data_IF_522663769522
#
_entry.id   IF_522663769522
#
_cell.length_a   1.000
_cell.length_b   1.000
_cell.length_c   1.000
_cell.angle_alpha   90.00
_cell.angle_beta   90.00
_cell.angle_gamma   90.00
#
_symmetry.space_group_name_H-M   'P 1'
#
loop_
_entity.id
_entity.type
_entity.pdbx_description
1 polymer ?
#
# COMPACT_ATOMS: atom_id res chain seq x y z
N UNK A 1 -47.04 52.03 57.71
CA UNK A 1 -47.33 50.68 56.99
C UNK A 1 -46.06 50.33 56.04
N UNK A 2 -44.64 49.93 56.24
CA UNK A 2 -43.61 49.65 55.38
C UNK A 2 -43.87 48.28 54.34
N UNK A 3 -44.01 48.53 53.13
CA UNK A 3 -44.00 47.25 51.95
C UNK A 3 -42.80 46.67 52.15
N UNK A 4 -42.02 45.81 52.66
CA UNK A 4 -40.95 44.62 52.71
C UNK A 4 -41.10 44.61 50.93
N UNK A 5 -40.33 44.56 49.57
CA UNK A 5 -40.41 44.53 48.67
C UNK A 5 -39.17 43.17 48.89
N UNK A 6 -39.52 42.07 48.60
CA UNK A 6 -38.64 40.66 48.72
C UNK A 6 -38.33 40.30 46.78
N UNK A 7 -36.85 40.98 46.57
CA UNK A 7 -36.40 40.61 45.76
C UNK A 7 -36.16 39.02 45.13
N UNK A 8 -36.72 38.13 44.84
CA UNK A 8 -36.40 36.73 43.85
C UNK A 8 -34.88 37.20 43.01
N UNK A 9 -33.92 36.87 43.73
CA UNK A 9 -32.78 36.64 42.38
C UNK A 9 -32.85 35.17 42.06
N UNK A 10 -33.25 34.81 40.81
CA UNK A 10 -33.48 33.77 39.76
C UNK A 10 -32.20 33.68 38.92
N UNK A 11 -30.97 33.01 39.90
CA UNK A 11 -29.89 32.30 39.46
C UNK A 11 -30.02 31.35 38.53
N UNK A 12 -30.00 31.53 36.91
CA UNK A 12 -30.17 31.06 35.99
C UNK A 12 -28.47 30.49 35.95
N UNK A 13 -28.61 29.00 36.28
CA UNK A 13 -27.37 27.86 35.74
C UNK A 13 -27.30 27.81 34.61
N UNK A 14 -26.47 28.87 33.65
CA UNK A 14 -26.14 28.28 32.73
C UNK A 14 -25.56 27.47 32.78
N UNK A 15 -26.01 25.86 32.69
CA UNK A 15 -24.95 24.58 32.38
C UNK A 15 -25.15 25.13 30.56
N UNK A 16 -23.77 25.90 30.81
CA UNK A 16 -23.50 25.60 29.13
C UNK A 16 -23.00 24.19 28.52
N UNK A 17 -23.85 23.37 27.49
CA UNK A 17 -23.62 22.41 26.78
C UNK A 17 -21.96 22.81 26.59
N UNK A 18 -20.88 22.74 27.03
CA UNK A 18 -19.98 23.06 26.05
C UNK A 18 -19.95 21.31 24.97
N UNK A 19 -20.47 21.61 23.91
CA UNK A 19 -20.32 20.44 22.40
C UNK A 19 -18.65 19.95 22.77
N UNK A 20 -18.26 18.95 23.80
CA UNK A 20 -16.71 18.43 23.75
C UNK A 20 -16.54 17.34 22.35
N UNK A 21 -15.79 18.30 21.46
CA UNK A 21 -15.20 18.12 20.05
C UNK A 21 -15.12 17.31 19.85
N UNK A 22 -15.58 15.77 19.54
CA UNK A 22 -15.37 14.30 19.19
C UNK A 22 -13.83 14.58 19.10
N UNK A 23 -13.74 13.75 19.49
CA UNK A 23 -12.02 13.74 18.82
C UNK A 23 -12.21 12.43 17.82
N UNK A 24 -11.04 13.10 16.83
CA UNK A 24 -11.05 12.52 15.38
C UNK A 24 -9.47 12.60 14.85
N UNK A 25 -9.35 11.73 14.24
CA UNK A 25 -8.14 11.38 13.26
C UNK A 25 -8.53 11.69 11.69
N UNK A 26 -7.21 12.04 10.82
CA UNK A 26 -7.41 12.41 9.66
C UNK A 26 -6.12 11.01 9.31
N UNK A 27 -7.04 10.31 8.46
CA UNK A 27 -6.27 8.91 7.79
C UNK A 27 -6.12 9.55 6.65
N UNK A 28 -4.97 9.20 5.50
CA UNK A 28 -4.84 9.06 4.07
C UNK A 28 -4.04 7.84 3.87
N UNK A 29 -4.57 6.93 3.44
CA UNK A 29 -4.25 5.80 2.67
C UNK A 29 -4.36 4.97 1.55
N UNK A 30 -3.89 4.17 1.12
CA UNK A 30 -3.95 3.26 -0.31
C UNK A 30 -5.52 2.85 -0.19
N UNK A 31 -6.30 2.80 -1.16
CA UNK A 31 -7.87 1.82 -1.38
C UNK A 31 -7.82 0.38 -0.96
N UNK A 32 -8.44 0.16 -0.57
CA UNK A 32 -8.80 -1.56 -0.45
C UNK A 32 -7.54 -2.11 0.51
N UNK A 33 -7.33 -1.38 1.57
CA UNK A 33 -6.15 -1.83 2.64
C UNK A 33 -6.67 -1.85 3.87
N UNK A 34 -7.42 -1.45 4.37
CA UNK A 34 -8.10 -1.56 5.62
C UNK A 34 -9.65 -1.44 5.57
N UNK A 35 -10.12 -2.57 6.37
CA UNK A 35 -11.10 -2.62 6.09
C UNK A 35 -12.37 -2.02 6.93
N UNK A 36 -13.91 -1.18 6.25
CA UNK A 36 -14.72 -0.55 6.84
C UNK A 36 -15.02 -0.62 8.78
N UNK A 37 -15.16 -2.67 8.51
CA UNK A 37 -15.34 -2.86 9.58
C UNK A 37 -14.16 -2.65 10.84
N UNK A 38 -12.87 -2.61 10.73
CA UNK A 38 -11.92 -2.22 11.33
C UNK A 38 -11.84 -0.75 11.70
N UNK A 39 -12.42 -0.01 10.85
CA UNK A 39 -12.60 1.33 11.44
C UNK A 39 -13.75 1.85 12.70
N UNK A 40 -14.74 1.32 11.90
CA UNK A 40 -15.70 0.97 12.80
C UNK A 40 -15.65 0.73 14.29
N UNK A 41 -15.06 -0.42 14.50
CA UNK A 41 -14.80 -0.97 15.37
C UNK A 41 -13.80 -0.40 16.71
N UNK A 42 -13.05 0.68 15.78
CA UNK A 42 -12.40 1.53 16.06
C UNK A 42 -12.45 2.76 17.08
N UNK A 43 -13.67 3.05 16.25
CA UNK A 43 -14.72 4.44 16.38
C UNK A 43 -15.80 4.17 17.81
N UNK A 44 -16.10 2.52 17.48
CA UNK A 44 -17.06 2.32 18.56
C UNK A 44 -16.26 2.00 19.99
N UNK A 45 -15.22 1.66 20.13
CA UNK A 45 -14.24 1.06 21.30
C UNK A 45 -13.91 2.49 21.71
N UNK A 46 -13.30 3.31 21.24
CA UNK A 46 -12.55 4.52 21.90
C UNK A 46 -13.29 5.84 22.05
N UNK A 47 -14.77 6.03 20.60
CA UNK A 47 -15.03 7.02 20.89
C UNK A 47 -14.81 7.88 19.84
N UNK A 48 -13.38 7.75 19.37
CA UNK A 48 -12.39 8.59 18.35
C UNK A 48 -13.52 8.45 17.04
N UNK A 49 -13.65 9.66 16.16
CA UNK A 49 -13.57 9.24 14.63
C UNK A 49 -12.64 9.57 13.88
N UNK A 50 -12.88 8.64 13.02
CA UNK A 50 -11.69 8.05 11.64
C UNK A 50 -12.24 8.99 10.46
N UNK A 51 -11.62 10.03 10.06
CA UNK A 51 -11.98 10.55 8.67
C UNK A 51 -10.56 9.82 7.81
N UNK A 52 -11.22 8.97 7.50
CA UNK A 52 -10.59 8.09 6.34
C UNK A 52 -11.07 8.93 4.92
N UNK A 53 -9.38 8.84 4.09
CA UNK A 53 -9.48 9.55 2.89
C UNK A 53 -8.11 8.51 2.00
N UNK A 54 -8.78 8.18 0.63
CA UNK A 54 -7.82 7.28 -0.13
C UNK A 54 -7.01 7.94 -1.01
N UNK A 55 -6.00 7.20 -1.89
CA UNK A 55 -5.11 7.89 -2.75
C UNK A 55 -4.93 6.30 -3.76
N UNK A 56 -4.30 6.78 -5.02
CA UNK A 56 -4.30 5.56 -6.14
C UNK A 56 -2.73 5.44 -6.05
N UNK A 57 -1.50 6.66 -5.93
CA UNK A 57 -0.31 6.79 -6.30
C UNK A 57 0.20 7.27 -5.16
N UNK A 58 1.85 7.14 -4.85
CA UNK A 58 2.58 7.65 -4.28
C UNK A 58 2.47 9.44 -4.40
N UNK A 59 3.05 9.32 -5.81
CA UNK A 59 2.71 10.65 -6.17
C UNK A 59 1.64 11.80 -5.60
N UNK A 60 0.28 11.03 -6.16
CA UNK A 60 -1.33 12.01 -5.59
C UNK A 60 -0.86 11.95 -3.93
N UNK A 61 -0.35 10.96 -3.29
CA UNK A 61 -0.07 11.03 -1.93
C UNK A 61 0.85 12.55 -1.36
N UNK A 62 1.83 12.02 -2.49
CA UNK A 62 3.09 13.76 -2.47
C UNK A 62 1.99 15.05 -2.70
N UNK A 63 1.12 15.00 -3.55
CA UNK A 63 1.00 15.95 -3.87
C UNK A 63 -0.20 16.65 -2.81
N UNK A 64 -1.04 15.89 -2.09
CA UNK A 64 -1.85 15.97 -1.48
C UNK A 64 -1.90 16.29 -0.30
N UNK A 65 -0.45 15.76 0.20
CA UNK A 65 0.02 16.64 1.63
C UNK A 65 0.31 17.24 0.72
N UNK A 66 1.49 17.57 0.63
CA UNK A 66 2.19 19.04 -0.18
C UNK A 66 1.42 20.31 -0.43
N UNK A 67 -0.15 20.25 -0.93
CA UNK A 67 -0.92 20.88 -1.06
C UNK A 67 -2.22 21.18 -0.03
N UNK A 68 -1.92 20.41 1.36
CA UNK A 68 -2.87 20.51 1.99
C UNK A 68 -2.40 21.80 3.18
N UNK A 69 -3.73 22.27 3.76
CA UNK A 69 -3.72 22.96 5.18
C UNK A 69 -2.77 22.26 5.98
N UNK A 70 -1.97 22.71 6.45
CA UNK A 70 -1.16 22.34 8.24
C UNK A 70 -1.97 21.41 8.74
N UNK A 71 -2.70 20.19 8.97
CA UNK A 71 -2.86 19.53 9.80
C UNK A 71 -3.98 18.71 9.26
N UNK A 72 -4.37 18.63 8.17
CA UNK A 72 -5.45 18.27 7.54
C UNK A 72 -5.60 16.77 7.69
N UNK A 73 -4.05 16.13 7.61
CA UNK A 73 -3.74 14.86 7.66
C UNK A 73 -3.13 14.51 8.90
N UNK A 74 -3.39 13.58 9.85
CA UNK A 74 -3.02 13.02 10.82
C UNK A 74 -2.11 11.99 11.08
N UNK A 75 -2.44 11.02 10.10
CA UNK A 75 -1.58 9.83 9.41
C UNK A 75 -1.90 9.36 8.05
N UNK A 76 -0.73 9.27 7.61
CA UNK A 76 -0.40 8.50 6.02
C UNK A 76 0.31 7.29 6.02
N UNK A 77 -0.04 6.53 4.70
CA UNK A 77 0.61 5.38 4.36
C UNK A 77 1.31 5.05 3.26
N UNK A 78 2.69 5.71 3.55
CA UNK A 78 3.57 5.90 1.82
C UNK A 78 4.12 4.52 1.92
N UNK A 79 4.65 4.47 0.81
CA UNK A 79 5.72 3.44 0.17
C UNK A 79 6.95 3.73 0.79
N UNK A 80 7.45 2.80 0.77
CA UNK A 80 9.11 2.83 1.39
C UNK A 80 9.94 4.13 0.56
N UNK A 81 10.16 4.11 -1.03
CA UNK A 81 10.56 5.28 -1.98
C UNK A 81 10.05 6.71 -1.64
N UNK A 82 8.81 6.18 -1.04
CA UNK A 82 8.46 7.67 -0.94
C UNK A 82 8.85 8.44 0.48
N UNK A 83 8.74 7.06 1.73
CA UNK A 83 9.40 7.52 2.85
C UNK A 83 10.52 8.68 2.64
N UNK A 84 11.36 8.18 2.06
CA UNK A 84 12.78 8.81 1.47
C UNK A 84 12.62 9.92 0.72
N UNK A 85 11.63 10.30 0.09
CA UNK A 85 11.36 11.36 -0.56
C UNK A 85 10.96 12.47 0.69
N UNK A 86 9.75 11.87 1.29
CA UNK A 86 9.18 12.50 2.16
C UNK A 86 10.24 13.21 3.21
N UNK A 87 11.40 12.37 3.66
CA UNK A 87 12.02 12.32 5.09
C UNK A 87 12.95 13.59 4.33
N UNK A 88 13.63 13.78 3.33
CA UNK A 88 14.05 14.27 2.64
C UNK A 88 13.96 15.88 2.55
N UNK A 89 12.31 16.01 2.48
CA UNK A 89 11.14 17.39 2.26
C UNK A 89 11.12 17.58 3.52
N UNK A 90 11.62 17.09 4.33
CA UNK A 90 11.20 17.28 5.91
C UNK A 90 9.82 17.49 6.06
N UNK A 91 9.23 16.63 5.79
CA UNK A 91 7.20 16.56 5.53
C UNK A 91 7.20 15.62 7.14
N UNK A 92 7.45 14.93 7.45
CA UNK A 92 7.66 13.74 8.30
C UNK A 92 7.49 14.13 10.03
N UNK A 93 6.56 14.08 11.24
CA UNK A 93 7.28 13.32 12.13
C UNK A 93 8.47 12.60 12.57
N UNK A 94 8.69 12.80 14.09
CA UNK A 94 9.66 11.20 14.18
C UNK A 94 8.54 10.30 15.10
N UNK A 95 8.51 9.47 14.90
CA UNK A 95 7.85 8.31 15.58
C UNK A 95 8.73 8.19 17.05
N UNK A 96 7.51 8.37 18.00
CA UNK A 96 8.14 7.66 19.54
C UNK A 96 7.52 6.27 20.03
N UNK A 97 8.77 5.40 19.26
CA UNK A 97 7.95 4.02 19.83
C UNK A 97 7.69 3.75 20.65
N UNK A 98 8.46 4.62 21.91
CA UNK A 98 8.10 4.37 23.57
C UNK A 98 6.34 4.39 23.86
N UNK A 99 5.22 5.03 22.76
CA UNK A 99 3.85 5.27 22.63
C UNK A 99 2.99 3.88 22.07
N UNK A 100 4.08 2.80 21.81
CA UNK A 100 3.39 1.82 21.17
C UNK A 100 3.28 0.59 21.61
N UNK A 101 2.62 0.00 22.44
CA UNK A 101 2.68 -1.27 23.37
C UNK A 101 2.94 -2.49 22.05
N UNK A 102 2.64 -2.27 21.25
CA UNK A 102 2.37 -3.54 20.09
C UNK A 102 3.45 -3.20 19.39
N UNK A 103 4.55 -2.37 19.54
CA UNK A 103 5.58 -2.07 18.21
C UNK A 103 7.05 -3.49 18.41
N UNK A 104 7.22 -4.20 19.36
CA UNK A 104 7.36 -5.50 19.59
C UNK A 104 6.76 -6.83 18.82
N UNK A 105 5.94 -6.48 18.31
CA UNK A 105 4.95 -7.42 17.08
C UNK A 105 5.14 -7.03 15.89
N UNK A 106 6.20 -6.10 15.23
CA UNK A 106 6.96 -5.85 14.35
C UNK A 106 7.98 -6.78 14.31
N UNK A 107 8.32 -7.50 13.10
CA UNK A 107 9.04 -8.14 12.43
C UNK A 107 10.55 -7.67 12.06
N UNK A 108 11.61 -7.92 12.98
CA UNK A 108 12.79 -7.43 12.31
C UNK A 108 13.53 -7.13 11.27
N UNK A 109 12.70 -8.40 10.33
CA UNK A 109 13.11 -8.20 8.66
C UNK A 109 12.93 -7.04 7.86
N UNK A 110 11.79 -6.46 8.78
CA UNK A 110 11.07 -5.49 7.81
C UNK A 110 11.87 -3.83 8.76
N UNK A 111 11.98 -3.94 9.42
CA UNK A 111 12.21 -2.63 10.41
C UNK A 111 13.77 -2.38 9.97
N UNK A 112 14.87 -1.16 10.29
CA UNK A 112 15.60 -0.23 10.28
C UNK A 112 15.82 -0.48 8.59
N UNK A 113 14.95 -0.67 7.86
CA UNK A 113 15.33 -0.61 6.75
C UNK A 113 16.24 1.11 5.69
N UNK A 114 16.87 0.57 4.85
CA UNK A 114 17.77 2.03 4.47
C UNK A 114 17.11 3.34 3.85
N UNK A 115 15.78 2.87 3.78
CA UNK A 115 14.79 4.50 3.65
C UNK A 115 14.73 5.38 4.92
N UNK A 116 14.62 4.46 6.11
CA UNK A 116 14.25 5.29 7.57
C UNK A 116 15.36 4.38 8.34
N UNK A 117 16.31 4.43 8.56
CA UNK A 117 17.45 3.75 9.42
C UNK A 117 16.76 4.22 10.69
N UNK A 118 17.04 3.07 11.55
CA UNK A 118 16.30 3.32 12.82
C UNK A 118 14.93 3.21 13.63
N UNK A 119 14.02 3.35 11.96
CA UNK A 119 12.88 3.46 11.84
C UNK A 119 12.44 4.61 12.96
N UNK A 120 13.06 6.06 12.53
CA UNK A 120 12.96 6.92 12.89
C UNK A 120 11.59 8.06 12.40
N UNK A 121 11.16 7.78 11.45
CA UNK A 121 10.03 8.22 10.51
C UNK A 121 8.82 7.44 10.10
N UNK A 122 9.10 6.49 10.17
CA UNK A 122 8.06 5.67 9.62
C UNK A 122 8.18 4.00 10.42
N UNK A 123 6.72 3.22 10.06
CA UNK A 123 7.00 1.91 10.63
C UNK A 123 6.00 1.23 9.79
N UNK A 124 6.34 -0.09 9.37
CA UNK A 124 6.30 -1.04 8.26
C UNK A 124 4.47 -1.37 8.66
N UNK A 125 3.87 -1.33 8.05
CA UNK A 125 2.45 -1.39 7.54
C UNK A 125 2.20 -3.45 7.27
N UNK A 126 2.45 -2.67 6.22
CA UNK A 126 2.08 -3.96 5.04
C UNK A 126 3.41 -4.20 3.93
N UNK A 127 4.17 -5.44 3.35
CA UNK A 127 4.88 -5.52 2.18
C UNK A 127 4.13 -6.13 1.51
N UNK A 128 4.30 -6.16 -0.28
CA UNK A 128 4.10 -6.30 -1.03
C UNK A 128 4.89 -6.64 -2.12
N UNK A 129 4.97 -7.50 -3.29
CA UNK A 129 5.39 -7.83 -4.46
C UNK A 129 4.48 -7.73 -5.29
N UNK A 130 5.34 -7.67 -6.93
CA UNK A 130 4.75 -8.34 -7.90
C UNK A 130 4.44 -9.44 -8.37
N UNK A 131 3.53 -10.41 -8.83
CA UNK A 131 3.75 -11.42 -9.34
C UNK A 131 2.34 -11.57 -10.73
N UNK A 132 3.03 -12.48 -11.63
CA UNK A 132 2.42 -12.92 -12.41
C UNK A 132 1.31 -14.23 -12.17
N UNK A 133 -0.23 -13.89 -13.00
CA UNK A 133 -1.31 -15.03 -12.55
C UNK A 133 -1.98 -15.14 -13.48
N UNK A 134 -1.89 -16.53 -13.93
CA UNK A 134 -2.17 -17.07 -15.18
C UNK A 134 -3.94 -17.76 -14.79
N UNK A 135 -4.75 -18.07 -15.76
CA UNK A 135 -5.84 -18.62 -15.47
C UNK A 135 -5.88 -20.29 -16.50
N UNK A 136 -5.13 -20.87 -15.93
CA UNK A 136 -5.12 -22.13 -16.36
C UNK A 136 -6.05 -22.81 -16.96
N UNK A 137 -7.59 -22.32 -16.85
CA UNK A 137 -8.56 -22.67 -17.69
C UNK A 137 -7.93 -22.68 -19.32
N UNK A 138 -7.46 -21.74 -19.62
CA UNK A 138 -6.98 -20.88 -21.32
C UNK A 138 -5.92 -21.32 -21.19
N UNK A 139 -4.71 -21.03 -20.54
CA UNK A 139 -3.68 -21.15 -20.81
C UNK A 139 -3.18 -22.09 -19.98
N UNK A 140 -2.28 -22.71 -21.16
CA UNK A 140 -1.31 -24.55 -20.74
C UNK A 140 0.07 -24.39 -20.85
N UNK A 141 0.56 -23.12 -20.83
CA UNK A 141 2.18 -22.82 -21.72
C UNK A 141 2.48 -22.99 -19.97
N UNK A 142 3.79 -23.35 -19.96
CA UNK A 142 4.43 -22.94 -19.02
C UNK A 142 4.89 -21.08 -18.85
N UNK A 143 4.59 -20.66 -18.02
CA UNK A 143 5.13 -19.10 -17.86
C UNK A 143 5.79 -19.23 -16.54
N UNK A 144 7.08 -18.84 -16.78
CA UNK A 144 8.35 -18.68 -15.73
C UNK A 144 8.79 -17.35 -15.77
N UNK A 145 9.07 -16.32 -16.92
CA UNK A 145 9.58 -15.25 -16.80
C UNK A 145 8.27 -13.98 -17.67
N UNK A 146 9.13 -12.73 -17.56
CA UNK A 146 8.11 -12.08 -18.22
C UNK A 146 8.36 -11.89 -19.69
N UNK A 147 9.50 -12.29 -20.59
CA UNK A 147 9.48 -12.48 -21.62
C UNK A 147 8.87 -13.77 -22.22
N UNK A 148 8.06 -14.53 -21.05
CA UNK A 148 6.83 -15.73 -21.89
C UNK A 148 5.72 -14.75 -22.30
N UNK A 149 5.45 -13.54 -21.97
CA UNK A 149 4.65 -12.95 -22.35
C UNK A 149 4.48 -12.42 -23.16
N UNK A 150 5.39 -12.17 -24.23
CA UNK A 150 5.38 -11.86 -25.34
C UNK A 150 5.37 -12.41 -26.74
N UNK A 151 5.07 -13.46 -26.48
CA UNK A 151 4.54 -14.58 -27.21
C UNK A 151 3.13 -14.24 -27.77
N UNK A 152 2.71 -13.62 -28.91
CA UNK A 152 1.99 -13.40 -29.99
C UNK A 152 0.72 -13.83 -29.28
N UNK A 153 0.37 -15.46 -29.38
CA UNK A 153 -0.88 -16.50 -28.70
C UNK A 153 -1.75 -15.17 -27.69
N UNK A 154 -1.23 -14.54 -27.18
CA UNK A 154 -1.31 -13.77 -26.17
C UNK A 154 -1.88 -12.85 -26.41
N UNK A 155 -2.41 -12.41 -27.65
CA UNK A 155 -3.38 -11.03 -27.74
C UNK A 155 -4.28 -10.59 -27.23
N UNK A 156 -4.09 -9.47 -26.58
CA UNK A 156 -5.15 -8.56 -25.89
C UNK A 156 -5.70 -9.32 -24.83
N UNK A 157 -4.47 -10.01 -23.97
CA UNK A 157 -4.79 -11.21 -22.73
C UNK A 157 -4.29 -10.90 -21.88
N UNK A 158 -2.80 -10.07 -21.67
CA UNK A 158 -2.54 -9.82 -20.30
C UNK A 158 -2.86 -8.13 -19.95
N UNK A 159 -3.30 -8.22 -18.43
CA UNK A 159 -3.35 -7.11 -18.02
C UNK A 159 -2.22 -6.82 -17.13
N UNK A 160 -1.84 -5.38 -17.03
CA UNK A 160 -0.57 -4.95 -16.36
C UNK A 160 -1.09 -3.85 -15.34
N UNK A 161 -0.45 -3.92 -14.20
CA UNK A 161 -0.99 -2.96 -13.01
C UNK A 161 -0.33 -1.32 -13.96
N UNK A 162 -1.42 -0.38 -13.60
CA UNK A 162 -0.98 0.83 -14.12
C UNK A 162 -0.20 1.78 -13.35
N UNK A 163 1.34 1.54 -13.55
CA UNK A 163 2.18 1.97 -12.33
C UNK A 163 3.23 1.93 -13.30
N UNK A 164 3.84 3.43 -13.98
CA UNK A 164 4.85 3.68 -15.21
C UNK A 164 6.15 2.89 -14.01
N UNK A 165 6.43 3.11 -13.00
CA UNK A 165 8.12 2.51 -12.39
C UNK A 165 7.71 1.09 -12.22
N UNK A 166 6.58 0.70 -11.70
CA UNK A 166 6.65 -0.91 -11.86
C UNK A 166 6.61 -1.67 -13.56
N UNK A 167 6.15 -1.01 -14.14
CA UNK A 167 5.90 -1.66 -15.73
C UNK A 167 7.39 -1.35 -16.32
N UNK A 168 7.84 -0.24 -16.67
CA UNK A 168 9.17 0.14 -16.78
C UNK A 168 10.16 -0.75 -16.24
N UNK A 169 9.89 -1.05 -14.63
CA UNK A 169 11.05 -1.79 -13.97
C UNK A 169 11.29 -3.12 -13.78
N UNK A 170 9.77 -3.62 -14.33
CA UNK A 170 9.19 -4.75 -15.10
C UNK A 170 10.10 -5.47 -16.65
N UNK A 171 9.96 -3.92 -17.18
CA UNK A 171 10.95 -4.64 -18.41
C UNK A 171 12.59 -4.31 -18.68
N UNK A 172 12.82 -3.37 -17.92
CA UNK A 172 14.41 -3.67 -17.36
C UNK A 172 14.55 -4.55 -16.89
N UNK A 173 14.04 -5.49 -15.80
CA UNK A 173 14.30 -6.78 -14.98
C UNK A 173 14.11 -7.96 -16.31
N UNK A 174 13.45 -7.51 -17.22
CA UNK A 174 13.10 -8.89 -18.42
C UNK A 174 14.15 -8.76 -19.25
N UNK A 175 14.85 -7.66 -19.31
CA UNK A 175 16.16 -7.74 -19.92
C UNK A 175 17.71 -7.56 -19.21
N UNK A 176 17.75 -8.36 -18.39
CA UNK A 176 18.84 -8.70 -17.00
C UNK A 176 19.40 -7.32 -16.24
N UNK A 177 18.48 -5.86 -16.48
CA UNK A 177 18.95 -4.94 -16.33
C UNK A 177 18.42 -4.51 -14.20
N UNK A 178 18.67 -3.53 -13.42
CA UNK A 178 18.17 -3.12 -12.27
C UNK A 178 17.00 -2.39 -12.82
N UNK A 179 16.18 -3.07 -12.10
CA UNK A 179 14.88 -1.98 -12.31
C UNK A 179 14.65 -0.76 -11.82
N UNK A 180 15.56 -0.25 -11.49
CA UNK A 180 15.45 1.03 -10.86
C UNK A 180 16.54 1.66 -11.86
N UNK A 181 17.44 1.16 -12.95
CA UNK A 181 18.03 1.73 -14.10
C UNK A 181 17.46 3.20 -14.87
N UNK A 182 19.11 4.05 -14.51
CA UNK A 182 18.45 5.46 -15.42
C UNK A 182 19.21 5.66 -16.44
N UNK A 183 19.98 4.26 -16.87
CA UNK A 183 20.86 4.27 -18.23
C UNK A 183 20.27 4.25 -19.45
N UNK A 184 20.38 5.49 -20.20
CA UNK A 184 19.33 5.92 -21.66
C UNK A 184 19.18 4.79 -22.21
N UNK A 185 20.42 3.67 -22.58
CA UNK A 185 20.72 2.40 -23.46
C UNK A 185 19.36 0.98 -22.57
N UNK A 186 19.70 0.79 -21.67
CA UNK A 186 18.56 0.08 -20.75
C UNK A 186 17.20 0.64 -21.31
N UNK A 187 16.99 1.53 -20.98
CA UNK A 187 15.45 2.20 -20.57
C UNK A 187 15.25 2.28 -22.19
N UNK A 188 16.37 2.49 -23.18
CA UNK A 188 15.54 2.77 -24.58
C UNK A 188 15.28 0.64 -25.00
N UNK A 189 16.03 0.00 -24.28
CA UNK A 189 15.85 -1.30 -24.52
C UNK A 189 14.11 -1.33 -23.77
N UNK A 190 14.21 -1.45 -22.64
CA UNK A 190 12.82 -1.55 -22.14
C UNK A 190 11.86 -0.91 -22.52
N UNK A 191 11.41 -0.20 -23.44
CA UNK A 191 10.56 0.75 -24.13
C UNK A 191 10.38 0.01 -24.96
N UNK A 192 11.99 -0.76 -25.52
CA UNK A 192 11.49 -1.65 -27.27
C UNK A 192 10.54 -2.84 -26.46
N UNK A 193 11.12 -3.55 -25.36
CA UNK A 193 10.39 -4.71 -24.89
C UNK A 193 9.09 -4.85 -24.83
N UNK A 194 8.70 -3.33 -24.30
CA UNK A 194 6.93 -2.77 -23.81
C UNK A 194 6.30 -2.38 -25.26
N UNK A 195 6.76 -2.14 -26.11
CA UNK A 195 6.24 -2.26 -27.44
C UNK A 195 5.87 -3.14 -27.87
N UNK A 196 6.90 -4.15 -27.73
CA UNK A 196 6.78 -5.92 -28.14
C UNK A 196 5.87 -6.22 -27.64
N UNK A 197 4.88 -5.82 -26.21
CA UNK A 197 4.45 -6.69 -25.83
C UNK A 197 2.87 -5.71 -26.03
N UNK A 198 2.48 -5.00 -26.05
CA UNK A 198 1.52 -3.89 -26.80
C UNK A 198 0.60 -4.54 -27.14
N UNK A 199 0.57 -5.48 -28.63
CA UNK A 199 -0.40 -6.17 -28.66
C UNK A 199 -1.17 -6.92 -27.81
N UNK A 200 -0.39 -7.26 -27.32
CA UNK A 200 -0.78 -8.51 -25.82
C UNK A 200 -1.41 -7.65 -24.75
N UNK A 201 -1.65 -6.87 -24.33
CA UNK A 201 -2.17 -5.79 -23.46
C UNK A 201 -3.53 -5.42 -23.76
N UNK A 202 -4.11 -5.91 -22.96
CA UNK A 202 -5.68 -5.36 -22.39
C UNK A 202 -5.81 -4.49 -22.09
N UNK A 203 -5.12 -3.92 -21.12
CA UNK A 203 -5.27 -2.95 -20.11
C UNK A 203 -4.78 -3.13 -18.94
N UNK A 204 -4.43 -1.51 -18.78
CA UNK A 204 -3.87 -0.98 -17.61
C UNK A 204 -4.74 -0.71 -16.53
N UNK A 205 -4.30 -1.21 -15.30
CA UNK A 205 -5.51 -1.16 -14.19
C UNK A 205 -5.11 -1.23 -13.17
N UNK A 206 -5.17 -0.68 -11.73
CA UNK A 206 -4.33 -0.91 -10.53
C UNK A 206 -5.18 -1.06 -9.30
N UNK A 207 -6.58 -0.54 -9.52
CA UNK A 207 -7.51 -0.52 -8.66
C UNK A 207 -8.30 -2.30 -8.54
N UNK A 208 -8.55 -2.76 -9.60
CA UNK A 208 -9.19 -4.05 -9.80
C UNK A 208 -8.75 -5.16 -10.63
N UNK A 209 -7.32 -5.16 -11.12
CA UNK A 209 -6.78 -6.34 -11.73
C UNK A 209 -6.95 -7.67 -12.21
N UNK A 210 -7.48 -8.11 -10.44
CA UNK A 210 -7.86 -9.30 -10.56
C UNK A 210 -9.46 -9.41 -11.09
N UNK A 211 -9.89 -8.34 -11.59
CA UNK A 211 -11.49 -8.59 -11.76
C UNK A 211 -11.26 -9.36 -13.50
N UNK A 212 -10.49 -9.04 -14.19
CA UNK A 212 -10.03 -9.35 -15.45
C UNK A 212 -10.17 -11.13 -15.42
N UNK A 213 -9.07 -11.32 -14.75
CA UNK A 213 -8.70 -13.19 -14.27
C UNK A 213 -10.33 -13.39 -13.97
N UNK A 214 -11.10 -13.06 -13.08
CA UNK A 214 -11.81 -13.74 -12.26
C UNK A 214 -13.44 -13.73 -13.74
N UNK A 215 -13.48 -12.63 -13.96
CA UNK A 215 -14.23 -12.40 -15.36
C UNK A 215 -14.37 -13.35 -16.51
N UNK A 216 -13.25 -13.74 -16.55
CA UNK A 216 -12.34 -14.44 -17.76
C UNK A 216 -12.38 -13.37 -18.82
N UNK A 217 -12.01 -12.20 -18.57
CA UNK A 217 -11.81 -11.31 -19.65
C UNK A 217 -10.42 -11.00 -19.97
N UNK A 218 -9.40 -11.43 -19.09
CA UNK A 218 -8.16 -11.38 -19.67
C UNK A 218 -7.40 -13.02 -18.81
N UNK A 219 -6.59 -13.52 -19.24
CA UNK A 219 -6.04 -14.81 -18.57
C UNK A 219 -4.49 -14.71 -18.31
N UNK A 220 -4.29 -13.91 -18.56
CA UNK A 220 -2.99 -13.55 -17.66
C UNK A 220 -2.80 -11.86 -16.93
N UNK A 221 -2.70 -11.60 -16.01
CA UNK A 221 -1.78 -10.62 -15.63
C UNK A 221 -0.86 -10.48 -14.81
N UNK A 222 -0.27 -9.25 -14.54
CA UNK A 222 1.18 -8.78 -13.69
C UNK A 222 0.07 -7.78 -12.59
N UNK A 223 0.38 -8.46 -11.31
CA UNK A 223 -0.51 -7.90 -10.11
C UNK A 223 0.26 -7.32 -9.23
N UNK A 224 -0.32 -6.94 -8.07
CA UNK A 224 0.01 -7.09 -6.84
C UNK A 224 -0.32 -8.42 -5.88
N UNK A 225 0.39 -8.38 -5.48
CA UNK A 225 0.33 -10.34 -4.34
C UNK A 225 -0.63 -10.46 -3.88
N UNK A 226 -1.29 -9.53 -3.33
CA UNK A 226 -3.27 -9.26 -2.76
C UNK A 226 -3.96 -9.36 -3.60
N UNK A 227 -3.83 -9.07 -4.66
CA UNK A 227 -4.68 -9.12 -5.76
C UNK A 227 -4.78 -10.41 -6.24
N UNK A 228 -3.60 -10.74 -6.56
CA UNK A 228 -3.35 -12.17 -7.21
C UNK A 228 -3.71 -13.53 -6.10
N UNK A 229 -3.91 -12.93 -4.77
CA UNK A 229 -4.42 -14.05 -3.86
C UNK A 229 -5.84 -14.18 -3.73
N UNK A 230 -6.19 -13.03 -3.80
CA UNK A 230 -7.60 -13.06 -4.10
C UNK A 230 -8.24 -13.62 -5.32
N UNK A 231 -7.60 -13.64 -6.19
CA UNK A 231 -7.83 -14.30 -7.38
C UNK A 231 -7.94 -15.69 -8.01
N UNK A 232 -6.59 -16.01 -7.29
CA UNK A 232 -6.99 -17.73 -6.81
C UNK A 232 -7.78 -18.17 -5.63
N UNK A 233 -7.94 -17.11 -4.94
CA UNK A 233 -9.20 -17.78 -3.78
C UNK A 233 -10.67 -17.77 -4.28
N UNK A 234 -10.92 -16.39 -5.23
CA UNK A 234 -12.31 -17.06 -6.36
C UNK A 234 -12.07 -17.89 -7.12
N UNK A 235 -10.97 -18.02 -7.83
CA UNK A 235 -10.89 -19.24 -8.79
C UNK A 235 -9.68 -20.16 -8.83
N UNK A 236 -9.38 -20.99 -8.52
CA UNK A 236 -8.73 -22.39 -8.14
C UNK A 236 -7.78 -22.80 -9.52
N UNK A 237 -8.68 -22.19 -10.56
CA UNK A 237 -7.60 -21.97 -11.56
C UNK A 237 -6.65 -20.93 -12.48
N UNK A 238 -6.98 -19.87 -11.16
CA UNK A 238 -5.70 -18.87 -10.99
C UNK A 238 -4.80 -19.67 -10.71
N UNK A 239 -3.50 -19.20 -11.36
CA UNK A 239 -1.94 -20.10 -10.75
C UNK A 239 -1.40 -19.06 -10.96
N UNK A 240 -0.69 -18.56 -9.21
CA UNK A 240 0.65 -17.52 -8.87
C UNK A 240 2.02 -17.67 -9.40
N UNK A 241 2.56 -16.82 -10.54
CA UNK A 241 3.61 -17.21 -10.59
C UNK A 241 4.85 -16.51 -10.30
N UNK A 242 5.97 -16.64 -9.55
CA UNK A 242 6.90 -15.55 -9.46
C UNK A 242 8.19 -16.03 -10.66
N UNK A 243 8.59 -14.11 -11.92
CA UNK A 243 9.33 -14.44 -12.20
C UNK A 243 10.31 -14.73 -12.42
N UNK A 244 11.58 -15.52 -13.21
CA UNK A 244 12.84 -15.34 -12.60
C UNK A 244 13.68 -15.20 -12.35
N UNK A 245 13.05 -13.78 -13.60
CA UNK A 245 14.01 -12.17 -13.20
C UNK A 245 14.04 -11.25 -12.24
N UNK A 246 13.27 -11.80 -11.03
CA UNK A 246 12.94 -10.64 -9.79
C UNK A 246 11.45 -10.37 -9.86
N UNK A 247 11.48 -9.63 -9.27
CA UNK A 247 9.78 -8.65 -8.57
C UNK A 247 9.82 -7.60 -8.42
N UNK A 248 9.36 -6.55 -8.56
CA UNK A 248 9.21 -5.25 -8.05
C UNK A 248 8.79 -5.87 -6.53
N UNK A 249 9.44 -5.03 -5.28
CA UNK A 249 9.21 -5.24 -3.99
C UNK A 249 8.44 -3.65 -2.89
N UNK A 250 7.65 -3.51 -2.46
CA UNK A 250 7.35 -2.61 -1.78
C UNK A 250 7.21 -2.61 -0.31
N UNK A 251 7.26 -1.90 0.60
CA UNK A 251 6.68 -1.85 1.89
C UNK A 251 6.21 -0.56 2.36
N UNK A 252 4.75 -0.99 2.48
CA UNK A 252 3.68 0.58 3.18
C UNK A 252 3.90 0.76 4.67
N UNK A 253 4.04 1.78 4.59
CA UNK A 253 4.55 2.55 6.33
C UNK A 253 3.41 3.31 6.88
N UNK A 254 3.04 3.38 7.90
CA UNK A 254 2.54 4.06 8.73
C UNK A 254 3.50 5.59 9.32
N UNK A 255 3.49 6.76 8.39
CA UNK A 255 3.99 7.68 8.71
C UNK A 255 3.46 8.93 8.93
N UNK A 256 3.67 9.73 10.02
CA UNK A 256 2.91 10.71 11.05
C UNK A 256 3.66 12.57 9.78
N UNK A 257 2.35 13.15 9.48
CA UNK A 257 2.91 14.11 8.35
C UNK A 257 3.67 15.24 9.49
N UNK A 258 4.33 16.08 9.28
CA UNK A 258 4.94 17.20 9.71
C UNK A 258 4.10 18.47 10.61
N UNK A 259 2.76 17.88 10.43
CA UNK A 259 1.99 19.54 11.00
C UNK A 259 0.99 18.31 11.25
N UNK A 260 1.07 17.28 11.80
CA UNK A 260 0.10 16.50 12.47
C UNK A 260 -0.56 17.23 13.82
N UNK A 261 -2.08 17.26 14.02
CA UNK A 261 -2.45 17.94 15.08
C UNK A 261 -2.57 17.14 16.51
N UNK A 262 -3.05 15.65 15.89
CA UNK A 262 -3.32 14.89 17.22
C UNK A 262 -2.86 13.82 17.33
N UNK A 263 -1.55 13.99 18.02
CA UNK A 263 -0.39 12.87 17.68
C UNK A 263 -0.61 11.46 18.45
N UNK A 264 -1.26 11.88 19.75
CA UNK A 264 -1.96 11.02 20.51
C UNK A 264 -2.90 9.76 20.50
N UNK A 265 -3.77 10.18 19.12
CA UNK A 265 -4.95 9.46 18.74
C UNK A 265 -3.93 8.87 17.73
N UNK A 266 -3.25 9.20 16.93
CA UNK A 266 -2.59 8.59 16.23
C UNK A 266 -2.09 7.88 16.42
N UNK A 267 -0.92 7.73 17.24
CA UNK A 267 -0.13 6.12 18.30
C UNK A 267 -1.26 5.64 18.62
N UNK A 268 -2.30 5.61 19.35
CA UNK A 268 -3.78 5.22 19.65
C UNK A 268 -3.86 4.35 18.26
N UNK A 269 -4.66 5.01 17.29
CA UNK A 269 -4.61 4.33 16.06
C UNK A 269 -3.78 3.09 15.56
N UNK A 270 -2.14 3.50 15.50
CA UNK A 270 -1.41 2.60 14.93
C UNK A 270 -0.96 1.14 16.41
N UNK A 271 -1.36 2.16 17.33
CA UNK A 271 -1.28 0.66 18.32
C UNK A 271 -2.25 -0.39 18.02
N UNK A 272 -3.37 0.01 17.70
CA UNK A 272 -4.92 -0.61 17.72
C UNK A 272 -4.16 -1.53 16.42
N UNK A 273 -4.23 -1.25 15.21
CA UNK A 273 -3.97 -1.77 14.30
C UNK A 273 -2.82 -2.60 14.02
N UNK A 274 -1.71 -2.42 15.11
CA UNK A 274 -0.90 -3.23 14.99
C UNK A 274 -1.07 -4.78 16.06
N UNK A 275 -2.26 -4.56 17.17
CA UNK A 275 -2.66 -5.64 17.85
C UNK A 275 -3.25 -6.96 16.90
N UNK A 276 -2.52 -8.24 16.82
CA UNK A 276 -2.52 -9.13 16.53
C UNK A 276 -3.38 -9.63 15.81
N UNK A 277 -4.51 -9.55 16.48
CA UNK A 277 -5.95 -9.81 16.04
C UNK A 277 -6.87 -9.02 14.64
N UNK A 278 -6.37 -7.23 15.07
CA UNK A 278 -6.63 -6.37 14.63
C UNK A 278 -5.68 -6.72 13.07
N UNK A 279 -4.94 -7.03 13.33
CA UNK A 279 -3.82 -7.04 11.57
C UNK A 279 -4.27 -8.29 11.25
N UNK A 280 -4.89 -9.58 11.89
CA UNK A 280 -5.13 -10.40 11.22
C UNK A 280 -6.37 -10.05 10.64
N UNK A 281 -7.71 -9.47 10.90
CA UNK A 281 -8.73 -9.25 10.23
C UNK A 281 -8.37 -8.12 8.92
N UNK A 282 -7.28 -7.40 8.50
CA UNK A 282 -6.60 -6.59 7.43
C UNK A 282 -5.97 -7.61 6.67
N UNK A 283 -5.37 -8.72 7.11
CA UNK A 283 -4.25 -9.33 5.82
C UNK A 283 -5.21 -10.37 5.66
N UNK A 284 -6.60 -11.15 6.62
CA UNK A 284 -7.40 -12.04 5.53
C UNK A 284 -8.47 -11.70 4.36
N UNK A 285 -8.66 -9.63 4.92
CA UNK A 285 -9.53 -9.08 3.54
C UNK A 285 -8.71 -8.83 2.83
N UNK A 286 -7.16 -8.37 3.15
CA UNK A 286 -6.39 -7.61 2.45
C UNK A 286 -5.20 -8.49 2.39
N UNK A 287 -4.96 -9.39 1.22
CA UNK A 287 -4.05 -10.47 2.04
C UNK A 287 -2.11 -9.83 1.08
N UNK A 288 -2.01 -9.14 1.79
CA UNK A 288 -0.96 -8.28 1.18
C UNK A 288 0.01 -9.37 2.33
N UNK A 289 1.52 -9.31 2.35
CA UNK A 289 2.56 -9.55 3.25
C UNK A 289 2.64 -9.22 4.29
N UNK A 290 2.36 -9.79 5.38
CA UNK A 290 2.13 -9.47 6.62
C UNK A 290 3.42 -9.01 7.26
N UNK A 291 3.32 -7.96 8.38
CA UNK A 291 4.98 -7.81 8.51
C UNK A 291 5.01 -8.05 10.50
N UNK A 292 3.60 -8.68 10.17
CA UNK A 292 3.63 -8.42 12.10
C UNK A 292 4.07 -9.88 12.65
N UNK A 293 4.96 -10.10 13.18
CA UNK A 293 5.19 -11.87 13.60
C UNK A 293 4.39 -12.42 14.50
N UNK A 294 3.63 -11.62 15.81
CA UNK A 294 2.52 -12.33 16.13
C UNK A 294 1.29 -12.65 15.85
N UNK A 295 1.07 -11.62 14.96
CA UNK A 295 0.17 -12.05 13.50
C UNK A 295 0.27 -13.16 12.61
N UNK A 296 1.36 -13.35 12.55
CA UNK A 296 1.71 -14.93 11.43
C UNK A 296 1.42 -15.86 12.10
N UNK A 297 1.50 -16.35 14.01
CA UNK A 297 1.03 -17.32 14.44
C UNK A 297 -0.48 -17.75 14.58
N UNK A 298 -1.36 -16.58 14.24
CA UNK A 298 -2.60 -16.97 14.06
C UNK A 298 -3.24 -16.84 13.19
N UNK A 299 -2.74 -16.45 11.54
CA UNK A 299 -3.36 -16.61 10.47
C UNK A 299 -3.64 -17.53 9.80
N UNK A 300 -4.93 -18.11 9.58
CA UNK A 300 -5.68 -19.09 8.55
C UNK A 300 -4.40 -19.75 7.68
N UNK A 301 -4.53 -20.76 7.47
CA UNK A 301 -4.03 -21.74 6.27
C UNK A 301 -4.40 -21.39 5.39
N UNK A 302 -5.38 -20.42 4.69
CA UNK A 302 -5.62 -20.29 3.43
C UNK A 302 -4.83 -19.11 3.20
N UNK A 303 -4.57 -18.44 3.98
CA UNK A 303 -2.99 -17.34 3.91
C UNK A 303 -2.11 -18.17 3.83
N UNK A 304 -1.20 -18.38 4.86
CA UNK A 304 0.23 -19.18 4.98
C UNK A 304 0.40 -19.64 3.80
N UNK A 305 -0.79 -20.84 2.96
CA UNK A 305 -0.46 -22.17 2.03
C UNK A 305 -0.64 -21.93 0.59
N UNK A 306 -0.90 -20.17 0.40
CA UNK A 306 -0.52 -19.30 -0.92
C UNK A 306 0.17 -18.67 -1.05
N UNK A 307 1.14 -18.98 -2.15
CA UNK A 307 2.39 -18.40 -2.02
C UNK A 307 2.45 -16.73 -2.46
N UNK A 308 1.46 -16.48 -2.93
CA UNK A 308 1.12 -14.75 -3.37
C UNK A 308 0.96 -14.32 -2.08
N UNK A 309 0.13 -14.55 -1.42
CA UNK A 309 -0.10 -13.87 0.38
C UNK A 309 1.20 -13.84 1.34
N UNK A 310 1.50 -15.50 1.43
CA UNK A 310 2.93 -15.30 1.79
C UNK A 310 4.10 -15.74 1.11
N UNK A 311 4.79 -14.51 0.63
CA UNK A 311 5.66 -14.03 -0.12
C UNK A 311 6.63 -15.15 0.59
N UNK A 312 7.78 -16.08 -0.40
CA UNK A 312 8.52 -16.84 0.08
C UNK A 312 10.15 -15.96 0.18
N UNK A 313 10.40 -16.12 1.44
CA UNK A 313 12.00 -15.32 1.81
C UNK A 313 13.11 -15.68 0.56
N UNK A 314 12.92 -16.09 -0.59
CA UNK A 314 14.05 -16.09 -1.58
C UNK A 314 13.49 -15.14 -2.58
N UNK A 315 12.37 -15.21 -2.62
CA UNK A 315 11.65 -13.97 -3.53
C UNK A 315 11.92 -12.54 -2.61
N UNK A 316 11.36 -12.55 -1.76
CA UNK A 316 12.01 -11.02 -0.77
C UNK A 316 13.59 -10.84 -1.52
N UNK A 317 14.16 -11.97 -1.21
CA UNK A 317 16.06 -11.67 -1.21
C UNK A 317 16.41 -10.98 -2.51
N UNK A 318 15.44 -11.98 -3.54
CA UNK A 318 15.83 -11.73 -5.06
C UNK A 318 14.89 -10.26 -5.32
N UNK A 319 14.21 -10.00 -5.21
CA UNK A 319 13.28 -8.74 -5.20
C UNK A 319 13.83 -7.61 -5.13
N UNK A 320 13.55 -6.64 -5.97
CA UNK A 320 14.31 -5.37 -5.87
C UNK A 320 12.92 -4.09 -5.41
N UNK A 321 13.32 -3.44 -4.33
CA UNK A 321 12.50 -2.33 -4.18
C UNK A 321 12.30 -0.88 -5.01
N UNK A 322 11.22 -0.67 -4.83
CA UNK A 322 11.55 0.97 -5.92
C UNK A 322 12.25 1.91 -5.34
N UNK A 323 13.61 2.40 -6.26
CA UNK A 323 14.48 3.66 -5.68
C UNK A 323 13.56 4.80 -5.67
N UNK A 324 14.03 5.88 -5.09
CA UNK A 324 13.94 7.42 -5.37
C UNK A 324 15.23 7.61 -6.46
N UNK A 325 14.78 7.85 -8.08
CA UNK A 325 15.12 8.06 -8.81
C UNK A 325 15.82 9.77 -9.11
N UNK A 326 15.35 10.50 -8.40
CA UNK A 326 15.11 11.84 -8.42
C UNK A 326 14.50 12.25 -9.83
N UNK A 327 15.55 13.26 -10.38
CA UNK A 327 14.92 14.25 -11.49
C UNK A 327 14.63 13.15 -12.85
N UNK A 328 15.22 12.19 -13.03
CA UNK A 328 15.40 10.99 -14.01
C UNK A 328 14.10 10.30 -13.62
N UNK A 329 12.95 10.79 -13.28
CA UNK A 329 11.20 9.92 -13.01
C UNK A 329 11.40 11.14 -14.91
N UNK A 330 11.70 11.90 -15.24
CA UNK A 330 11.28 12.27 -16.72
C UNK A 330 11.27 11.39 -17.32
N UNK A 331 12.81 10.62 -17.66
CA UNK A 331 13.08 9.80 -18.60
C UNK A 331 11.57 8.53 -18.67
N UNK A 332 11.27 7.81 -17.04
CA UNK A 332 10.25 7.54 -17.24
C UNK A 332 8.59 7.93 -17.54
N UNK A 333 8.25 9.15 -17.51
CA UNK A 333 7.17 9.81 -17.88
C UNK A 333 7.26 9.77 -19.24
N UNK A 334 8.20 9.70 -20.35
CA UNK A 334 8.30 10.11 -21.69
C UNK A 334 7.97 8.68 -22.24
N UNK A 335 8.87 7.46 -21.36
CA UNK A 335 8.51 5.99 -21.89
C UNK A 335 6.92 5.50 -21.90
N UNK A 336 6.66 6.39 -20.35
CA UNK A 336 4.98 5.41 -20.15
C UNK A 336 4.27 6.43 -20.92
N UNK A 337 4.53 7.66 -21.75
CA UNK A 337 3.63 8.20 -22.82
C UNK A 337 3.42 7.49 -23.78
N UNK A 338 4.92 6.97 -24.72
CA UNK A 338 5.29 6.33 -25.83
C UNK A 338 4.67 5.03 -25.96
N UNK A 339 4.46 4.21 -24.46
CA UNK A 339 4.03 2.65 -24.84
C UNK A 339 2.34 2.72 -24.79
N UNK A 340 1.96 4.25 -23.67
CA UNK A 340 0.62 4.09 -23.64
C UNK A 340 -0.57 4.56 -25.34
#
# INVERSE_FOLDING_TARGET
MKKIIILIILTLSLTGCTKTKKEQINVLNWSSYIPDEIILDFEKETGIKVNYSTYSSNEELLAKVSNAKKGTYDLIFPSDYMIKIMINKNMLENIDKTKLKNYSNLNEKYLNQPYDKGNKYSLPFLAASTIISINREFIKDEITSYNDLLNTKYKNEVVLIDDERIIIGMALLANGFDMNSVEKNELEIAKEWLLKLKDNIKAYDSDSPKSFLISKEASIAVLWNAEATIANWENKNIENVYPKEGVALSIDNFAIPKDAQNQEIVYKFIDYILEPTIMKKIIESYPYKNVNKETDKILSNKYKNNIASNIPDYIFRKGDFVENIGNNIKLYDKIWVDIK
#
